data_IF_935778660805
#
_entry.id   IF_935778660805
#
_cell.length_a   1.000
_cell.length_b   1.000
_cell.length_c   1.000
_cell.angle_alpha   90.00
_cell.angle_beta   90.00
_cell.angle_gamma   90.00
#
_symmetry.space_group_name_H-M   'P 1'
#
loop_
_entity.id
_entity.type
_entity.pdbx_description
1 polymer ?
#
# COMPACT_ATOMS: atom_id res chain seq x y z
N UNK A 1 6.22 7.74 -1.04
CA UNK A 1 5.72 6.02 -1.45
C UNK A 1 6.84 5.67 -1.87
N UNK A 2 7.27 6.45 -3.37
CA UNK A 2 8.79 6.42 -3.71
C UNK A 2 9.73 5.65 -2.99
N UNK A 3 10.23 6.61 -2.26
CA UNK A 3 11.25 6.39 -1.26
C UNK A 3 11.20 4.89 -0.18
N UNK A 4 10.10 4.79 0.05
CA UNK A 4 9.48 3.53 0.76
C UNK A 4 9.21 1.94 0.35
N UNK A 5 8.86 2.37 -1.33
CA UNK A 5 8.96 0.60 -2.43
C UNK A 5 10.21 0.86 -2.18
N UNK A 6 11.33 1.35 -2.45
CA UNK A 6 12.38 1.32 -2.13
C UNK A 6 13.18 0.74 -1.40
N UNK A 7 12.85 1.32 0.04
CA UNK A 7 13.57 0.76 1.34
C UNK A 7 13.26 -0.06 1.43
N UNK A 8 11.51 -0.74 1.14
CA UNK A 8 10.69 -2.02 1.33
C UNK A 8 11.67 -3.23 0.65
N UNK A 9 12.42 -2.74 -0.41
CA UNK A 9 12.99 -3.94 -1.54
C UNK A 9 12.26 -4.34 -2.41
N UNK A 10 10.75 -3.16 -2.86
CA UNK A 10 10.09 -3.75 -3.92
C UNK A 10 10.73 -3.64 -4.98
N UNK A 11 11.65 -2.38 -5.20
CA UNK A 11 12.40 -1.68 -6.28
C UNK A 11 13.89 -1.29 -5.36
N UNK A 12 14.92 -1.11 -6.85
CA UNK A 12 16.18 -1.19 -6.36
C UNK A 12 16.47 0.54 -6.00
N UNK A 13 16.90 0.15 -5.51
CA UNK A 13 17.52 2.13 -4.60
C UNK A 13 17.87 2.77 -5.92
N UNK A 14 17.08 4.24 -6.21
CA UNK A 14 17.41 4.97 -7.08
C UNK A 14 16.52 4.91 -8.05
N UNK A 15 15.83 3.66 -8.33
CA UNK A 15 15.24 3.29 -9.44
C UNK A 15 13.87 2.54 -9.67
N UNK A 16 12.91 4.02 -8.43
CA UNK A 16 11.64 3.86 -8.31
C UNK A 16 11.01 4.25 -9.06
N UNK A 17 10.98 5.39 -9.89
CA UNK A 17 10.52 6.11 -11.17
C UNK A 17 10.00 5.09 -11.76
N UNK A 18 11.11 4.21 -12.19
CA UNK A 18 11.19 3.69 -13.63
C UNK A 18 11.21 2.25 -13.10
N UNK A 19 10.56 1.69 -11.86
CA UNK A 19 10.24 0.51 -11.15
C UNK A 19 8.45 1.21 -11.47
N UNK A 20 7.87 1.91 -11.14
CA UNK A 20 6.64 2.18 -11.09
C UNK A 20 6.22 2.64 -12.46
N UNK A 21 6.57 2.57 -13.32
CA UNK A 21 6.14 2.98 -14.49
C UNK A 21 6.10 1.69 -15.55
N UNK A 22 6.78 0.64 -15.09
CA UNK A 22 6.75 -0.87 -15.53
C UNK A 22 5.57 -1.69 -14.69
N UNK A 23 5.66 -1.09 -13.48
CA UNK A 23 4.53 -1.97 -13.14
C UNK A 23 2.99 -1.03 -13.00
N UNK A 24 1.67 -1.78 -13.24
CA UNK A 24 0.43 -1.36 -12.95
C UNK A 24 -0.04 -1.51 -11.32
N UNK A 25 -0.07 -0.53 -11.04
CA UNK A 25 -0.30 -0.20 -9.09
C UNK A 25 -2.01 -0.31 -9.42
N UNK A 26 -2.74 -0.27 -10.16
CA UNK A 26 -4.05 0.01 -9.83
C UNK A 26 -4.54 -1.61 -9.22
N UNK A 27 -5.68 -1.34 -8.97
CA UNK A 27 -6.24 -2.57 -8.10
C UNK A 27 -6.73 -4.17 -8.84
N UNK A 28 -6.50 -3.95 -10.69
CA UNK A 28 -6.42 -4.43 -11.75
C UNK A 28 -5.37 -4.68 -11.92
N UNK A 29 -3.91 -4.12 -11.63
CA UNK A 29 -2.61 -4.28 -12.14
C UNK A 29 -1.93 -5.88 -11.84
N UNK A 30 -0.90 -5.70 -11.78
CA UNK A 30 0.30 -6.69 -11.69
C UNK A 30 1.17 -6.53 -10.55
N UNK A 31 0.62 -5.13 -9.71
CA UNK A 31 1.31 -4.95 -7.94
C UNK A 31 0.33 -4.29 -7.88
N UNK A 32 -0.93 -4.38 -7.53
CA UNK A 32 -2.05 -3.90 -6.37
C UNK A 32 -1.32 -2.79 -5.34
N UNK A 33 -1.40 -1.55 -4.87
CA UNK A 33 -0.93 -0.56 -4.35
C UNK A 33 -1.99 0.48 -3.65
N UNK A 34 -2.25 0.77 -2.55
CA UNK A 34 -3.00 1.62 -2.29
C UNK A 34 -4.44 1.45 -2.97
N UNK A 35 -4.90 0.39 -2.69
CA UNK A 35 -6.38 0.03 -4.07
C UNK A 35 -7.78 0.94 -3.41
N UNK A 36 -7.73 1.19 -2.55
CA UNK A 36 -8.99 2.57 -1.96
C UNK A 36 -8.44 4.00 -2.62
N UNK A 37 -7.48 4.18 -2.98
CA UNK A 37 -7.23 5.50 -3.67
C UNK A 37 -5.48 6.06 -2.74
N UNK A 38 -5.30 5.47 -1.31
CA UNK A 38 -4.23 5.76 -0.48
C UNK A 38 -4.45 7.53 -0.24
N UNK A 39 -3.67 8.13 0.90
CA UNK A 39 -3.63 9.10 1.23
C UNK A 39 -3.58 10.91 0.07
N UNK A 40 -3.20 10.16 -0.88
CA UNK A 40 -3.55 11.01 -1.97
C UNK A 40 -5.04 11.35 -2.85
N UNK A 41 -6.16 10.11 -2.40
CA UNK A 41 -7.25 10.37 -3.29
C UNK A 41 -8.03 9.81 -2.27
N UNK A 42 -8.10 8.95 -1.21
CA UNK A 42 -8.74 8.90 -0.21
C UNK A 42 -8.64 9.56 1.15
N UNK A 43 -7.49 10.34 1.10
CA UNK A 43 -7.19 11.59 2.13
C UNK A 43 -6.50 11.11 3.11
N UNK A 44 -5.97 11.92 3.72
CA UNK A 44 -4.87 12.19 5.10
C UNK A 44 -5.88 12.98 6.18
N UNK A 45 -6.69 12.71 6.57
CA UNK A 45 -7.43 12.96 8.02
C UNK A 45 -6.13 12.97 9.46
N UNK A 46 -5.55 13.74 9.36
CA UNK A 46 -4.31 13.63 10.63
C UNK A 46 -3.68 11.95 10.64
N UNK A 47 -3.61 11.98 12.29
CA UNK A 47 -3.47 10.93 12.77
C UNK A 47 -4.16 9.52 12.52
N UNK A 48 -5.32 10.07 11.88
CA UNK A 48 -6.28 8.99 11.55
C UNK A 48 -5.97 8.14 10.41
N UNK A 49 -5.13 9.08 9.57
CA UNK A 49 -4.79 8.67 8.55
C UNK A 49 -3.91 7.60 7.89
N UNK A 50 -3.28 6.84 8.95
CA UNK A 50 -2.55 5.73 9.13
C UNK A 50 -3.49 4.18 8.67
N UNK A 51 -4.75 4.71 9.62
CA UNK A 51 -5.42 3.16 9.95
C UNK A 51 -6.16 3.22 8.72
N UNK A 52 -6.35 4.09 7.74
CA UNK A 52 -7.28 3.50 6.48
C UNK A 52 -6.51 2.67 5.53
N UNK A 53 -5.26 2.58 5.51
CA UNK A 53 -4.24 1.53 5.05
C UNK A 53 -4.38 0.23 5.63
N UNK A 54 -4.54 0.39 6.90
CA UNK A 54 -5.13 -1.35 7.50
C UNK A 54 -5.99 -1.45 7.06
N UNK A 55 -6.67 -0.63 7.28
CA UNK A 55 -8.66 -0.86 7.06
C UNK A 55 -8.53 -1.70 5.42
N UNK A 56 -8.08 -0.94 4.90
CA UNK A 56 -8.14 -1.73 3.35
C UNK A 56 -7.52 -3.04 3.26
N UNK A 57 -6.11 -3.32 4.00
CA UNK A 57 -5.64 -3.87 3.87
C UNK A 57 -6.22 -5.48 4.65
N UNK A 58 -7.53 -5.36 5.53
CA UNK A 58 -8.26 -5.84 6.05
C UNK A 58 -9.12 -6.02 5.35
N UNK A 59 -9.96 -5.76 4.09
CA UNK A 59 -11.05 -5.64 3.74
C UNK A 59 -10.36 -6.59 2.16
N UNK A 60 -9.51 -6.61 2.26
CA UNK A 60 -8.89 -6.99 0.78
C UNK A 60 -8.27 -8.85 1.20
N UNK A 61 -7.92 -8.99 2.37
CA UNK A 61 -7.63 -10.04 2.56
C UNK A 61 -9.08 -10.83 3.71
N UNK A 62 -10.10 -10.03 3.52
CA UNK A 62 -11.00 -10.65 4.34
C UNK A 62 -12.25 -10.54 2.65
N UNK A 63 -11.88 -10.34 1.94
CA UNK A 63 -12.90 -11.05 0.25
C UNK A 63 -14.01 -9.58 0.32
N UNK A 64 -13.30 -8.49 1.03
CA UNK A 64 -14.86 -7.23 1.42
C UNK A 64 -14.60 -6.19 0.60
N UNK A 65 -13.56 -6.06 -0.25
CA UNK A 65 -13.13 -4.59 -0.53
C UNK A 65 -13.85 -4.40 -2.16
N UNK A 66 -15.59 -4.95 -2.06
CA UNK A 66 -16.35 -4.62 -2.95
C UNK A 66 -15.67 -5.07 -4.33
N UNK A 67 -15.50 -3.59 -5.40
CA UNK A 67 -15.40 -3.60 -6.92
C UNK A 67 -14.00 -3.51 -7.02
N UNK A 68 -12.98 -3.05 -6.04
CA UNK A 68 -11.83 -3.16 -5.80
C UNK A 68 -11.13 -4.49 -5.27
N UNK A 69 -11.98 -5.16 -5.15
CA UNK A 69 -11.47 -6.80 -4.38
C UNK A 69 -10.02 -7.21 -5.52
N UNK A 70 -9.18 -7.78 -4.92
CA UNK A 70 -8.29 -8.79 -6.02
C UNK A 70 -8.33 -9.94 -6.51
N UNK A 71 -8.61 -10.30 -7.51
CA UNK A 71 -8.71 -11.74 -7.61
C UNK A 71 -7.82 -12.81 -6.63
N UNK A 72 -6.84 -12.32 -5.85
CA UNK A 72 -6.13 -13.08 -4.87
C UNK A 72 -5.56 -12.01 -4.02
N UNK A 73 -5.11 -11.96 -2.40
CA UNK A 73 -4.69 -11.67 -1.49
C UNK A 73 -4.63 -12.21 -0.57
N UNK A 74 -3.66 -13.25 0.05
CA UNK A 74 -3.25 -13.80 0.85
C UNK A 74 -2.17 -12.72 2.26
N UNK A 75 -1.97 -12.17 1.88
CA UNK A 75 -0.41 -11.29 2.78
C UNK A 75 -0.74 -9.77 1.96
N UNK A 76 -0.40 -8.96 2.76
CA UNK A 76 -0.40 -7.70 2.82
C UNK A 76 0.47 -6.63 3.00
N UNK A 77 1.56 -6.02 2.52
CA UNK A 77 2.64 -5.50 3.44
C UNK A 77 1.88 -3.91 3.50
N UNK A 78 1.73 -3.77 4.86
CA UNK A 78 1.04 -2.04 5.30
C UNK A 78 2.38 -1.16 5.76
N UNK A 79 2.85 -0.44 5.40
CA UNK A 79 4.05 0.81 5.85
C UNK A 79 3.77 2.66 5.69
N UNK A 80 3.73 2.63 7.14
CA UNK A 80 3.49 4.28 7.59
C UNK A 80 5.24 4.78 7.96
N UNK A 81 5.18 5.64 7.65
CA UNK A 81 6.38 6.99 7.53
C UNK A 81 5.64 8.21 7.92
N UNK A 82 5.95 8.17 9.70
CA UNK A 82 5.21 9.54 10.47
C UNK A 82 6.85 10.62 10.56
N UNK A 83 6.08 11.65 11.00
CA UNK A 83 7.10 12.70 10.98
C UNK A 83 7.89 13.48 10.07
N UNK A 84 8.92 14.07 9.70
CA UNK A 84 9.72 14.17 8.69
C UNK A 84 10.73 13.40 8.33
N UNK A 85 10.01 11.88 7.81
CA UNK A 85 10.48 10.54 7.68
C UNK A 85 11.68 9.82 9.12
N UNK A 86 11.19 10.22 10.20
CA UNK A 86 11.99 9.90 11.50
C UNK A 86 11.54 8.74 12.16
N UNK A 87 10.09 8.37 11.78
CA UNK A 87 9.63 7.19 12.38
C UNK A 87 8.99 6.39 11.29
N UNK A 88 9.11 5.16 11.29
CA UNK A 88 9.04 4.31 10.18
C UNK A 88 8.18 2.65 11.07
N UNK A 89 6.71 2.35 10.60
CA UNK A 89 6.71 1.74 10.81
C UNK A 89 5.90 0.60 9.85
N UNK A 90 6.01 -1.05 10.00
CA UNK A 90 6.00 -1.30 8.72
C UNK A 90 4.50 -2.86 9.68
N UNK A 91 3.79 -3.28 8.66
CA UNK A 91 2.75 -4.68 9.35
C UNK A 91 3.37 -5.40 7.89
N UNK A 92 2.98 -6.86 8.15
CA UNK A 92 2.45 -7.84 7.56
C UNK A 92 1.20 -8.80 8.11
N UNK A 93 0.15 -8.25 7.11
CA UNK A 93 -1.22 -8.94 7.52
C UNK A 93 -1.92 -10.25 6.24
N UNK A 94 -1.61 -11.05 7.51
CA UNK A 94 -1.95 -12.98 6.23
C UNK A 94 -3.97 -12.70 6.45
N UNK A 95 -4.15 -13.43 5.63
CA UNK A 95 -5.36 -14.16 4.94
C UNK A 95 -5.52 -15.62 5.58
N UNK A 96 -6.45 -15.81 6.45
CA UNK A 96 -6.40 -17.28 6.41
C UNK A 96 -7.39 -18.17 4.82
#
# INVERSE_FOLDING_TARGET
>A
MLLTLEDAGFAPKGEGMRWVREHDLTYKGNFPMNTHGGQLSFGQSGTAGGMSQVIEAFHQISGRAGERQLKRCDTVFVSGTGGVMSEQGALILQGA
#
